data_IF_162607928291
#
_entry.id   IF_162607928291
#
_cell.length_a   1.000
_cell.length_b   1.000
_cell.length_c   1.000
_cell.angle_alpha   90.00
_cell.angle_beta   90.00
_cell.angle_gamma   90.00
#
_symmetry.space_group_name_H-M   'P 1'
#
loop_
_entity.id
_entity.type
_entity.pdbx_description
1 polymer ?
#
# COMPACT_ATOMS: atom_id res chain seq x y z
N UNK A 1 -20.77 11.03 3.04
CA UNK A 1 -20.35 11.55 3.64
C UNK A 1 -19.33 10.59 3.18
N UNK A 2 -17.97 11.34 2.52
CA UNK A 2 -16.13 10.68 1.75
C UNK A 2 -15.65 10.17 3.35
N UNK A 3 -15.71 8.81 3.59
CA UNK A 3 -15.31 8.41 4.53
C UNK A 3 -13.87 7.72 4.56
N UNK A 4 -13.38 7.91 5.46
CA UNK A 4 -11.65 7.34 5.08
C UNK A 4 -11.91 5.77 5.12
N UNK A 5 -10.80 5.16 4.33
CA UNK A 5 -11.06 3.43 4.08
C UNK A 5 -10.24 3.38 5.22
N UNK A 6 -11.21 1.97 5.86
CA UNK A 6 -11.01 1.05 7.06
C UNK A 6 -9.98 0.33 6.68
N UNK A 7 -9.20 0.19 5.67
CA UNK A 7 -8.09 -0.66 5.48
C UNK A 7 -6.77 0.88 5.16
N UNK A 8 -7.10 1.66 4.73
CA UNK A 8 -5.54 2.68 4.14
C UNK A 8 -5.44 3.23 5.36
N UNK A 9 -6.33 3.74 6.62
CA UNK A 9 -5.80 4.81 7.48
C UNK A 9 -5.19 4.47 8.50
N UNK A 10 -4.74 3.03 8.36
CA UNK A 10 -3.26 2.79 9.45
C UNK A 10 -2.19 3.45 8.81
N UNK A 11 -1.66 4.24 9.71
CA UNK A 11 -0.56 4.75 9.56
C UNK A 11 0.62 3.85 8.14
N UNK A 12 0.95 2.74 8.21
CA UNK A 12 1.96 1.84 7.91
C UNK A 12 1.38 1.20 6.26
N UNK A 13 0.13 1.28 6.67
CA UNK A 13 -0.53 0.83 5.11
C UNK A 13 -1.12 2.04 4.05
N UNK A 14 -1.06 3.24 5.05
CA UNK A 14 -1.18 4.22 3.93
C UNK A 14 0.52 4.82 3.42
N UNK A 15 1.56 4.06 3.84
CA UNK A 15 3.09 4.69 3.74
C UNK A 15 3.08 3.20 2.68
N UNK A 16 2.95 1.93 2.40
CA UNK A 16 3.22 0.83 1.66
C UNK A 16 2.21 1.78 0.80
N UNK A 17 0.73 1.84 0.46
CA UNK A 17 0.18 2.17 -0.99
C UNK A 17 0.67 3.76 -1.25
N UNK A 18 1.07 4.46 -1.03
CA UNK A 18 1.88 5.60 -0.92
C UNK A 18 3.16 5.35 -1.47
N UNK A 19 3.87 4.17 -1.43
CA UNK A 19 5.14 3.98 -2.14
C UNK A 19 4.95 3.28 -3.43
N UNK A 20 3.76 2.08 -3.30
CA UNK A 20 3.23 1.27 -4.36
C UNK A 20 2.59 2.67 -5.77
N UNK A 21 1.93 3.24 -5.30
CA UNK A 21 1.29 4.43 -6.47
C UNK A 21 1.81 5.13 -6.71
N UNK A 22 3.21 5.51 -6.14
CA UNK A 22 4.48 6.57 -6.78
C UNK A 22 4.66 5.95 -7.93
N UNK A 23 4.60 4.48 -8.25
CA UNK A 23 5.00 3.85 -9.30
C UNK A 23 4.24 3.75 -10.54
N UNK A 24 4.73 3.33 -12.04
CA UNK A 24 4.13 3.73 -13.01
C UNK A 24 3.27 2.03 -13.12
N UNK A 25 2.17 1.58 -13.42
CA UNK A 25 1.59 0.60 -13.84
C UNK A 25 2.31 -0.44 -14.95
N UNK A 26 2.84 -1.83 -14.61
CA UNK A 26 2.68 -2.73 -13.58
C UNK A 26 3.71 -2.84 -12.18
N UNK A 27 4.67 -1.70 -12.10
CA UNK A 27 5.48 -1.68 -11.61
C UNK A 27 5.25 -2.15 -9.86
N UNK A 28 6.06 -3.30 -9.34
CA UNK A 28 5.86 -3.14 -8.00
C UNK A 28 7.11 -3.18 -7.06
N UNK A 29 7.22 -3.07 -5.89
CA UNK A 29 7.85 -3.27 -5.24
C UNK A 29 8.85 -4.11 -4.44
N UNK A 30 10.15 -4.60 -4.55
CA UNK A 30 10.24 -5.77 -3.48
C UNK A 30 10.10 -5.27 -1.79
N UNK A 31 10.14 -6.40 -0.87
CA UNK A 31 9.45 -6.53 0.20
C UNK A 31 11.01 -5.67 1.26
N UNK A 32 11.88 -6.21 0.49
CA UNK A 32 13.20 -5.20 1.21
C UNK A 32 12.90 -3.43 1.26
N UNK A 33 12.99 -3.17 -0.07
CA UNK A 33 13.02 -2.06 -0.49
C UNK A 33 11.30 -1.18 0.35
N UNK A 34 9.99 -1.79 0.56
CA UNK A 34 9.20 -1.47 1.40
C UNK A 34 9.85 -1.78 2.78
N UNK A 35 10.74 -2.39 3.03
CA UNK A 35 10.79 -2.32 4.72
C UNK A 35 11.77 -1.08 5.11
N UNK A 36 12.65 -1.16 4.15
CA UNK A 36 13.38 0.28 3.95
C UNK A 36 12.58 1.66 4.11
N UNK A 37 11.99 1.41 3.37
CA UNK A 37 10.93 2.95 2.85
C UNK A 37 10.48 3.17 4.04
N UNK A 38 9.86 2.37 4.67
CA UNK A 38 8.79 2.70 5.76
C UNK A 38 9.40 2.31 6.87
N UNK A 39 10.43 1.87 7.32
CA UNK A 39 11.13 1.93 8.70
C UNK A 39 10.40 0.37 9.28
N UNK A 40 9.66 -0.21 8.96
CA UNK A 40 8.90 -1.54 9.52
C UNK A 40 9.77 -2.51 9.27
N UNK A 41 9.51 -3.23 11.04
CA UNK A 41 9.95 -4.77 10.93
C UNK A 41 9.29 -5.34 10.02
N UNK A 42 9.92 -6.81 9.65
CA UNK A 42 9.52 -8.10 8.92
C UNK A 42 8.28 -8.24 9.06
N UNK A 43 8.06 -8.67 10.65
CA UNK A 43 6.84 -9.15 10.75
C UNK A 43 5.24 -8.37 10.82
N UNK A 44 5.92 -6.94 11.02
CA UNK A 44 4.74 -5.74 11.02
C UNK A 44 4.72 -5.30 9.34
N UNK A 45 5.38 -5.44 8.54
CA UNK A 45 5.57 -4.99 7.27
C UNK A 45 4.73 -6.04 6.56
N UNK A 46 4.61 -7.18 6.66
CA UNK A 46 4.49 -8.84 6.42
C UNK A 46 2.65 -8.95 6.52
N UNK A 47 2.67 -8.77 7.78
CA UNK A 47 1.06 -8.30 8.46
C UNK A 47 0.00 -7.48 7.94
N UNK A 48 0.50 -6.47 7.53
CA UNK A 48 0.17 -5.58 6.73
C UNK A 48 -0.05 -5.52 5.36
N UNK A 49 0.74 -5.77 4.52
CA UNK A 49 0.52 -6.77 3.38
C UNK A 49 -0.12 -7.57 3.10
N UNK A 50 -0.33 -8.64 4.08
CA UNK A 50 -1.27 -9.74 4.07
C UNK A 50 -2.64 -9.04 3.96
N UNK A 51 -3.03 -8.22 5.13
CA UNK A 51 -4.09 -7.67 5.30
C UNK A 51 -4.57 -6.62 4.04
N UNK A 52 -3.64 -5.95 3.15
CA UNK A 52 -4.05 -5.07 1.96
C UNK A 52 -3.86 -6.31 0.90
N UNK A 53 -3.42 -7.38 0.97
CA UNK A 53 -3.64 -8.77 -0.22
C UNK A 53 -4.96 -8.88 -0.06
N UNK A 54 -5.44 -9.46 1.28
CA UNK A 54 -6.97 -9.76 1.80
C UNK A 54 -7.76 -9.08 1.42
N UNK A 55 -7.55 -7.83 1.57
CA UNK A 55 -8.55 -6.72 0.91
C UNK A 55 -8.82 -6.35 -0.69
N UNK A 56 -7.77 -7.35 -1.55
CA UNK A 56 -7.30 -7.26 -3.11
C UNK A 56 -6.42 -5.86 -3.66
N UNK A 57 -6.19 -4.92 -2.14
CA UNK A 57 -5.75 -3.58 -3.12
C UNK A 57 -4.15 -4.13 -3.29
N UNK A 58 -3.36 -5.45 -3.00
CA UNK A 58 -1.94 -5.62 -3.49
C UNK A 58 -1.93 -6.93 -3.79
N UNK A 59 -1.23 -7.33 -4.98
CA UNK A 59 -1.01 -8.75 -5.27
C UNK A 59 0.74 -8.70 -4.60
N UNK A 60 1.12 -10.00 -4.40
CA UNK A 60 2.13 -10.05 -3.76
C UNK A 60 2.41 -11.68 -4.47
N UNK A 61 3.66 -11.09 -5.27
CA UNK A 61 4.24 -12.11 -6.21
C UNK A 61 5.68 -12.78 -5.37
N UNK A 62 5.81 -14.13 -5.35
CA UNK A 62 7.51 -15.03 -4.51
C UNK A 62 7.92 -15.31 -6.04
N UNK A 63 8.95 -15.00 -6.10
CA UNK A 63 10.07 -15.81 -7.05
C UNK A 63 11.18 -15.71 -7.00
N UNK A 64 12.34 -16.33 -7.37
CA UNK A 64 13.52 -17.03 -6.97
C UNK A 64 14.01 -15.92 -8.42
N UNK A 65 14.74 -14.89 -7.52
CA UNK A 65 15.57 -14.09 -8.31
C UNK A 65 17.26 -14.66 -8.15
N UNK A 66 18.11 -15.46 -9.00
CA UNK A 66 19.28 -15.68 -9.24
C UNK A 66 18.80 -17.10 -8.56
N UNK A 67 19.65 -17.22 -6.86
CA UNK A 67 19.25 -17.90 -6.01
C UNK A 67 19.21 -17.61 -5.01
N UNK A 68 17.94 -16.33 -4.78
CA UNK A 68 17.40 -15.51 -3.46
C UNK A 68 15.98 -15.94 -4.28
N UNK A 69 15.09 -15.94 -2.70
CA UNK A 69 13.91 -15.65 -2.97
C UNK A 69 13.69 -14.38 -2.63
N UNK A 70 12.37 -13.87 -3.40
CA UNK A 70 12.36 -12.38 -3.58
C UNK A 70 10.48 -12.21 -3.56
N UNK A 71 10.17 -11.57 -2.61
CA UNK A 71 9.17 -10.93 -2.44
C UNK A 71 8.57 -9.67 -3.29
N UNK A 72 7.59 -9.66 -4.50
CA UNK A 72 7.59 -8.16 -5.17
C UNK A 72 6.05 -7.81 -4.79
N UNK A 73 5.51 -6.82 -4.13
CA UNK A 73 4.32 -6.13 -3.70
C UNK A 73 4.20 -5.53 -4.88
N UNK A 74 2.36 -5.23 -5.33
CA UNK A 74 2.11 -4.68 -6.53
C UNK A 74 1.07 -3.82 -5.91
N UNK A 75 0.46 -2.67 -6.10
CA UNK A 75 -0.96 -2.09 -6.23
C UNK A 75 -1.49 -2.46 -7.33
N UNK A 76 -2.84 -3.17 -7.16
CA UNK A 76 -3.95 -3.41 -7.61
C UNK A 76 -4.72 -2.58 -8.61
N UNK A 77 -5.16 -2.16 -9.61
CA UNK A 77 -6.52 -1.61 -9.90
C UNK A 77 -7.78 -1.09 -8.78
N UNK A 78 -8.04 -1.93 -8.10
CA UNK A 78 -8.72 -1.66 -6.92
C UNK A 78 -8.36 -0.88 -5.86
N UNK A 79 -6.82 -1.44 -5.65
CA UNK A 79 -6.01 -0.18 -4.42
C UNK A 79 -5.42 0.88 -4.57
N UNK A 80 -5.20 1.24 -5.79
CA UNK A 80 -4.98 2.07 -6.64
C UNK A 80 -6.32 3.38 -6.37
N UNK A 81 -7.40 2.78 -7.22
CA UNK A 81 -8.87 3.46 -6.97
C UNK A 81 -9.46 3.94 -5.17
N UNK A 82 -9.06 2.82 -4.50
CA UNK A 82 -8.64 3.18 -2.76
C UNK A 82 -8.37 4.00 -2.24
N UNK A 83 -7.03 4.02 -2.78
CA UNK A 83 -6.28 4.79 -1.96
C UNK A 83 -6.10 6.00 -2.75
N UNK A 84 -6.70 6.56 -3.95
CA UNK A 84 -7.12 7.47 -4.40
C UNK A 84 -8.01 8.33 -4.08
N UNK A 85 -9.33 7.98 -3.63
CA UNK A 85 -10.48 8.18 -2.97
C UNK A 85 -9.95 8.55 -1.33
N UNK A 86 -9.23 7.29 -0.35
CA UNK A 86 -8.87 8.33 0.75
C UNK A 86 -7.91 9.15 0.77
N UNK A 87 -7.18 9.44 -0.21
CA UNK A 87 -5.68 10.92 -0.51
C UNK A 87 -7.34 11.84 -0.75
N UNK A 88 -8.21 11.63 -1.75
CA UNK A 88 -9.12 12.58 -1.91
C UNK A 88 -9.84 13.19 -0.49
N UNK A 89 -10.43 12.39 0.41
CA UNK A 89 -11.26 12.67 1.23
C UNK A 89 -10.26 13.09 2.61
N UNK A 90 -8.75 12.84 2.96
CA UNK A 90 -8.01 13.71 3.63
C UNK A 90 -7.59 14.67 3.05
N UNK A 91 -7.82 15.31 1.91
CA UNK A 91 -7.64 16.57 1.30
C UNK A 91 -9.22 17.48 1.67
N UNK A 92 -9.98 16.67 1.76
CA UNK A 92 -11.12 17.06 2.20
C UNK A 92 -11.25 17.86 3.21
N UNK A 93 -11.13 16.99 4.44
CA UNK A 93 -10.68 17.16 5.54
C UNK A 93 -9.78 18.39 5.91
N UNK A 94 -8.73 18.51 4.98
CA UNK A 94 -7.37 19.34 5.71
C UNK A 94 -7.90 20.54 4.84
N UNK A 95 -8.65 20.87 3.73
CA UNK A 95 -9.43 22.12 3.22
C UNK A 95 -10.78 22.81 3.98
N UNK A 96 -11.16 21.73 5.29
CA UNK A 96 -12.40 22.08 5.69
C UNK A 96 -13.43 22.16 5.47
N UNK A 97 -13.37 20.93 3.93
CA UNK A 97 -14.60 21.33 3.22
C UNK A 97 -15.98 20.09 4.28
N UNK A 98 -15.49 19.89 5.37
CA UNK A 98 -16.46 18.52 5.87
C UNK A 98 -16.72 19.15 7.28
N UNK A 99 -16.15 20.39 7.49
CA UNK A 99 -16.19 21.08 9.03
C UNK A 99 -17.23 21.97 8.89
#
# INVERSE_FOLDING_TARGET
MAELDDIIHQPLRLKIMAALNALPQPTGLEFARLKKLTGATDGNLGAHIETLAKAGYVSVEKAFVGKKPQTTVTATAVGRGAFARHVATLQEIIAGKQV
#
